data_IF_449161976803
#
_entry.id   IF_449161976803
#
_cell.length_a   1.000
_cell.length_b   1.000
_cell.length_c   1.000
_cell.angle_alpha   90.00
_cell.angle_beta   90.00
_cell.angle_gamma   90.00
#
_symmetry.space_group_name_H-M   'P 1'
#
loop_
_entity.id
_entity.type
_entity.pdbx_description
1 polymer ?
2 polymer ?
3 polymer ?
4 non-polymer ?
5 non-polymer ?
6 water ?
#
loop_
_entity_poly.entity_id
_entity_poly.type
_entity_poly.pdbx_seq_one_letter_code
_entity_poly.pdbx_strand_id
2 'polydeoxyribonucleotide' '(DG8)(DG)(DG)(DG)(DT)(DC)(DC)(DT)' ?
3 'polydeoxyribonucleotide' '(DA)(DG)(DG)(DA)(DC)(DC)(DC)' ?
#
# COMPACT_ATOMS: atom_id res chain seq x y z
N UNK A 26 -14.62 22.68 -6.16
CA UNK A 26 -14.06 22.44 -4.79
C UNK A 26 -12.69 21.76 -4.91
N UNK A 27 -11.63 22.54 -4.91
CA UNK A 27 -10.30 21.95 -5.03
C UNK A 27 -9.92 21.35 -3.69
N UNK A 28 -9.30 20.18 -3.74
CA UNK A 28 -8.98 19.42 -2.54
C UNK A 28 -7.54 19.62 -2.13
N UNK A 29 -7.21 19.25 -0.91
CA UNK A 29 -5.81 19.06 -0.51
C UNK A 29 -5.64 17.67 0.07
N UNK A 30 -4.83 16.84 -0.58
CA UNK A 30 -4.62 15.48 -0.12
C UNK A 30 -3.18 15.33 0.33
N UNK A 31 -2.95 14.43 1.29
CA UNK A 31 -1.58 14.07 1.66
C UNK A 31 -1.36 12.57 1.53
N UNK A 32 -0.24 12.20 0.93
CA UNK A 32 0.16 10.80 0.85
C UNK A 32 1.35 10.58 1.78
N UNK A 33 1.21 9.64 2.71
CA UNK A 33 2.29 9.34 3.64
C UNK A 33 2.89 7.99 3.31
N UNK A 34 4.22 7.91 3.35
CA UNK A 34 4.92 6.72 2.93
C UNK A 34 6.11 6.51 3.84
N UNK A 35 6.10 5.42 4.59
CA UNK A 35 7.15 5.18 5.55
C UNK A 35 8.41 4.62 4.91
N UNK A 36 9.55 5.18 5.29
CA UNK A 36 10.82 4.71 4.78
C UNK A 36 11.12 3.27 5.20
N UNK A 37 11.42 2.44 4.22
CA UNK A 37 11.80 1.03 4.44
C UNK A 37 11.11 0.40 5.64
N UNK A 38 9.79 0.38 5.60
CA UNK A 38 8.98 0.04 6.75
C UNK A 38 9.40 -1.12 7.64
N UNK A 39 9.51 -2.31 7.07
CA UNK A 39 9.86 -3.49 7.87
C UNK A 39 11.15 -3.25 8.63
N UNK A 40 12.17 -2.77 7.93
CA UNK A 40 13.44 -2.35 8.54
C UNK A 40 13.22 -1.48 9.77
N UNK A 41 12.56 -0.34 9.60
CA UNK A 41 12.21 0.55 10.70
C UNK A 41 11.63 -0.17 11.92
N UNK A 42 10.63 -1.01 11.68
CA UNK A 42 9.98 -1.74 12.76
C UNK A 42 11.00 -2.62 13.47
N UNK A 43 11.76 -3.40 12.70
CA UNK A 43 12.80 -4.26 13.26
C UNK A 43 13.76 -3.49 14.16
N UNK A 44 14.35 -2.42 13.63
CA UNK A 44 15.22 -1.53 14.41
C UNK A 44 14.53 -1.02 15.69
N UNK A 45 13.36 -0.42 15.54
CA UNK A 45 12.59 0.05 16.69
C UNK A 45 12.36 -1.08 17.70
N UNK A 46 12.40 -2.33 17.24
CA UNK A 46 12.26 -3.48 18.13
C UNK A 46 13.59 -3.88 18.78
N UNK A 47 14.62 -4.13 17.97
CA UNK A 47 15.95 -4.41 18.51
C UNK A 47 16.93 -3.27 18.26
N UNK A 48 17.02 -2.34 19.22
CA UNK A 48 17.87 -1.15 19.14
C UNK A 48 19.33 -1.47 18.79
N UNK A 49 19.83 -2.61 19.25
CA UNK A 49 21.19 -3.01 18.91
C UNK A 49 21.40 -2.83 17.42
N UNK A 50 20.31 -2.84 16.66
CA UNK A 50 20.36 -2.82 15.21
C UNK A 50 20.41 -1.43 14.61
N UNK A 51 20.39 -0.40 15.46
CA UNK A 51 20.52 0.98 14.99
C UNK A 51 21.87 1.15 14.29
N UNK A 52 22.94 1.01 15.07
CA UNK A 52 24.31 0.96 14.58
C UNK A 52 24.44 0.21 13.26
N UNK A 53 24.02 -1.06 13.29
CA UNK A 53 24.29 -2.00 12.20
C UNK A 53 23.43 -1.76 10.96
N UNK A 54 23.90 -2.21 9.79
CA UNK A 54 23.04 -2.26 8.61
C UNK A 54 22.06 -3.40 8.78
N UNK A 55 20.93 -3.39 8.06
CA UNK A 55 19.88 -4.37 8.29
C UNK A 55 19.07 -4.69 7.05
N UNK A 56 18.67 -5.96 6.92
CA UNK A 56 17.87 -6.40 5.80
C UNK A 56 16.76 -7.32 6.25
N UNK A 57 15.62 -7.26 5.55
CA UNK A 57 14.48 -8.10 5.92
C UNK A 57 14.20 -9.10 4.81
N UNK A 58 14.18 -10.37 5.19
CA UNK A 58 14.18 -11.47 4.23
C UNK A 58 12.87 -12.27 4.27
N UNK A 59 12.36 -12.58 3.09
CA UNK A 59 11.15 -13.40 2.97
C UNK A 59 11.47 -14.42 1.89
N UNK A 60 11.36 -15.70 2.24
CA UNK A 60 11.92 -16.73 1.39
C UNK A 60 13.41 -16.43 1.23
N UNK A 61 13.96 -16.61 0.04
CA UNK A 61 15.38 -16.36 -0.16
C UNK A 61 15.63 -15.05 -0.88
N UNK A 62 14.82 -14.05 -0.59
CA UNK A 62 15.02 -12.71 -1.13
C UNK A 62 15.15 -11.70 -0.01
N UNK A 63 15.49 -10.48 -0.38
CA UNK A 63 15.56 -9.38 0.56
C UNK A 63 14.52 -8.35 0.16
N UNK A 64 13.44 -8.27 0.94
CA UNK A 64 12.26 -7.51 0.54
C UNK A 64 12.36 -6.01 0.81
N UNK A 65 13.24 -5.65 1.74
CA UNK A 65 13.53 -4.26 2.03
C UNK A 65 14.64 -4.20 3.06
N UNK A 66 15.28 -3.05 3.20
CA UNK A 66 16.37 -2.89 4.16
C UNK A 66 16.53 -1.42 4.47
N UNK A 67 17.15 -1.12 5.61
CA UNK A 67 17.40 0.26 6.01
C UNK A 67 18.34 0.92 5.03
N UNK A 68 18.48 2.24 5.11
CA UNK A 68 19.33 2.95 4.17
C UNK A 68 20.82 2.67 4.39
N UNK A 69 21.19 2.46 5.65
CA UNK A 69 22.58 2.14 5.98
C UNK A 69 23.12 0.97 5.15
N UNK A 70 22.22 0.19 4.56
CA UNK A 70 22.64 -0.99 3.81
C UNK A 70 22.28 -0.89 2.32
N UNK A 71 21.61 0.18 1.93
CA UNK A 71 21.35 0.45 0.52
C UNK A 71 22.58 1.14 -0.05
N UNK A 72 23.35 1.74 0.85
CA UNK A 72 24.59 2.40 0.50
C UNK A 72 25.69 1.36 0.21
N UNK A 73 25.65 0.25 0.94
CA UNK A 73 26.64 -0.81 0.72
C UNK A 73 26.26 -1.66 -0.49
N UNK A 74 25.35 -1.15 -1.32
CA UNK A 74 25.02 -1.77 -2.59
C UNK A 74 23.76 -2.61 -2.64
N UNK A 75 23.19 -2.90 -1.47
CA UNK A 75 22.04 -3.80 -1.37
C UNK A 75 20.78 -3.22 -2.01
N UNK A 76 20.46 -3.66 -3.22
CA UNK A 76 19.22 -3.27 -3.87
C UNK A 76 18.05 -4.07 -3.31
N UNK A 77 16.96 -3.39 -3.00
CA UNK A 77 15.72 -4.06 -2.59
C UNK A 77 15.38 -5.17 -3.61
N UNK A 78 14.83 -6.28 -3.13
CA UNK A 78 14.36 -7.33 -4.03
C UNK A 78 15.51 -8.18 -4.62
N UNK A 79 16.68 -8.12 -4.00
CA UNK A 79 17.83 -8.89 -4.44
C UNK A 79 17.97 -10.20 -3.65
N UNK A 80 18.47 -11.24 -4.29
CA UNK A 80 18.72 -12.51 -3.61
C UNK A 80 19.58 -12.34 -2.36
N UNK A 81 19.37 -13.21 -1.37
CA UNK A 81 20.04 -13.04 -0.07
C UNK A 81 21.54 -13.39 -0.08
N UNK A 82 22.02 -14.02 -1.14
CA UNK A 82 23.44 -14.34 -1.24
C UNK A 82 24.24 -13.19 -1.83
N UNK A 83 23.82 -12.70 -2.99
CA UNK A 83 24.41 -11.50 -3.57
C UNK A 83 24.46 -10.46 -2.48
N UNK A 84 23.38 -10.39 -1.71
CA UNK A 84 23.29 -9.50 -0.57
C UNK A 84 24.48 -9.69 0.35
N UNK A 85 24.67 -10.91 0.84
CA UNK A 85 25.74 -11.20 1.78
C UNK A 85 27.13 -10.91 1.23
N UNK A 86 27.40 -11.37 0.01
CA UNK A 86 28.68 -11.12 -0.64
C UNK A 86 28.90 -9.61 -0.80
N UNK A 87 27.97 -8.96 -1.48
CA UNK A 87 28.03 -7.52 -1.68
C UNK A 87 28.23 -6.79 -0.35
N UNK A 88 27.62 -7.32 0.70
CA UNK A 88 27.67 -6.69 2.02
C UNK A 88 27.69 -7.74 3.14
N UNK A 89 28.87 -7.99 3.70
CA UNK A 89 29.08 -9.09 4.64
C UNK A 89 28.69 -8.75 6.08
N UNK A 90 28.71 -7.46 6.42
CA UNK A 90 28.42 -7.02 7.77
C UNK A 90 26.92 -7.06 8.03
N UNK A 91 26.18 -7.53 7.03
CA UNK A 91 24.72 -7.47 7.00
C UNK A 91 23.99 -8.35 8.02
N UNK A 92 23.21 -7.72 8.90
CA UNK A 92 22.39 -8.45 9.86
C UNK A 92 20.98 -8.72 9.31
N UNK A 93 20.73 -9.94 8.85
CA UNK A 93 19.43 -10.30 8.30
C UNK A 93 18.38 -10.58 9.38
N UNK A 94 17.12 -10.51 8.99
CA UNK A 94 16.00 -10.77 9.90
C UNK A 94 14.80 -11.31 9.11
N UNK A 95 14.01 -12.20 9.72
CA UNK A 95 12.90 -12.81 8.99
C UNK A 95 11.62 -12.00 9.06
N UNK A 96 11.09 -11.66 7.90
CA UNK A 96 9.90 -10.85 7.80
C UNK A 96 8.73 -11.59 7.17
N UNK A 97 8.59 -12.86 7.51
CA UNK A 97 7.51 -13.68 6.97
C UNK A 97 6.31 -13.68 7.91
N UNK A 98 6.56 -13.44 9.19
CA UNK A 98 5.46 -13.19 10.12
C UNK A 98 5.15 -11.70 10.09
N UNK A 99 4.06 -11.34 9.43
CA UNK A 99 3.71 -9.94 9.21
C UNK A 99 3.03 -9.28 10.40
N UNK A 100 3.12 -9.91 11.57
CA UNK A 100 2.30 -9.50 12.71
C UNK A 100 2.75 -8.21 13.38
N UNK A 101 4.06 -8.02 13.52
CA UNK A 101 4.57 -6.82 14.14
C UNK A 101 4.42 -5.63 13.17
N UNK A 102 4.55 -5.90 11.87
CA UNK A 102 4.44 -4.85 10.87
C UNK A 102 3.02 -4.34 10.82
N UNK A 103 2.08 -5.28 10.85
CA UNK A 103 0.66 -4.99 10.75
C UNK A 103 0.13 -4.20 11.96
N UNK A 104 0.63 -4.52 13.14
CA UNK A 104 0.28 -3.74 14.34
C UNK A 104 0.79 -2.30 14.25
N UNK A 105 2.04 -2.15 13.82
CA UNK A 105 2.64 -0.83 13.64
C UNK A 105 1.90 -0.03 12.57
N UNK A 106 1.52 -0.72 11.50
CA UNK A 106 0.77 -0.13 10.42
C UNK A 106 -0.47 0.58 10.93
N UNK A 107 -1.22 -0.09 11.80
CA UNK A 107 -2.46 0.49 12.32
C UNK A 107 -2.23 1.52 13.41
N UNK A 108 -1.09 1.45 14.10
CA UNK A 108 -0.74 2.49 15.05
C UNK A 108 -0.54 3.79 14.31
N UNK A 109 0.03 3.68 13.10
CA UNK A 109 0.25 4.83 12.23
C UNK A 109 -1.07 5.39 11.74
N UNK A 110 -1.90 4.51 11.17
CA UNK A 110 -3.21 4.91 10.67
C UNK A 110 -4.07 5.60 11.73
N UNK A 111 -3.99 5.11 12.97
CA UNK A 111 -4.79 5.67 14.06
C UNK A 111 -4.26 7.04 14.47
N UNK A 112 -2.95 7.18 14.43
CA UNK A 112 -2.32 8.45 14.73
C UNK A 112 -2.87 9.48 13.75
N UNK A 113 -2.92 9.11 12.48
CA UNK A 113 -3.32 10.03 11.43
C UNK A 113 -4.79 10.35 11.49
N UNK A 114 -5.61 9.38 11.88
CA UNK A 114 -7.05 9.60 11.99
C UNK A 114 -7.37 10.66 13.03
N UNK A 115 -6.56 10.66 14.09
CA UNK A 115 -6.67 11.64 15.15
C UNK A 115 -6.46 13.07 14.62
N UNK A 116 -5.91 13.19 13.41
CA UNK A 116 -5.82 14.48 12.74
C UNK A 116 -7.10 14.74 11.97
N UNK A 117 -7.36 13.92 10.97
CA UNK A 117 -8.61 13.92 10.24
C UNK A 117 -9.10 12.47 10.16
N UNK A 118 -10.42 12.27 10.36
CA UNK A 118 -11.04 10.93 10.43
C UNK A 118 -10.94 10.14 9.12
N UNK A 119 -10.80 10.85 8.00
CA UNK A 119 -10.82 10.21 6.70
C UNK A 119 -9.43 9.79 6.23
N UNK A 120 -9.08 8.56 6.55
CA UNK A 120 -7.77 8.03 6.22
C UNK A 120 -7.88 6.75 5.41
N UNK A 121 -7.24 6.73 4.24
CA UNK A 121 -7.23 5.52 3.41
C UNK A 121 -5.88 4.83 3.47
N UNK A 122 -5.91 3.50 3.57
CA UNK A 122 -4.69 2.73 3.68
C UNK A 122 -4.32 2.13 2.35
N UNK A 123 -3.01 2.02 2.11
CA UNK A 123 -2.49 1.40 0.91
C UNK A 123 -1.34 0.49 1.28
N UNK A 124 -1.59 -0.81 1.36
CA UNK A 124 -0.58 -1.71 1.93
C UNK A 124 -0.29 -1.30 3.35
N UNK A 125 0.81 -1.76 3.92
CA UNK A 125 1.11 -1.47 5.33
C UNK A 125 1.75 -0.11 5.59
N UNK A 126 2.44 0.46 4.61
CA UNK A 126 3.27 1.64 4.88
C UNK A 126 2.81 2.90 4.18
N UNK A 127 1.62 2.86 3.60
CA UNK A 127 1.06 4.04 2.93
C UNK A 127 -0.27 4.46 3.53
N UNK A 128 -0.52 5.76 3.51
CA UNK A 128 -1.78 6.31 3.96
C UNK A 128 -2.12 7.55 3.18
N UNK A 129 -3.39 7.68 2.82
CA UNK A 129 -3.90 8.89 2.20
C UNK A 129 -4.75 9.61 3.24
N UNK A 130 -4.62 10.93 3.32
CA UNK A 130 -5.49 11.70 4.22
C UNK A 130 -6.06 12.91 3.50
N UNK A 131 -7.38 13.11 3.61
CA UNK A 131 -8.03 14.27 2.99
C UNK A 131 -8.03 15.47 3.93
N UNK A 132 -7.23 16.46 3.60
CA UNK A 132 -6.99 17.57 4.51
C UNK A 132 -7.79 18.79 4.12
N UNK A 133 -8.73 18.61 3.19
CA UNK A 133 -9.47 19.74 2.65
C UNK A 133 -10.19 20.47 3.77
N UNK A 134 -11.00 19.74 4.53
CA UNK A 134 -11.75 20.33 5.62
C UNK A 134 -10.84 20.90 6.69
N UNK A 135 -9.82 20.14 7.08
CA UNK A 135 -8.85 20.61 8.05
C UNK A 135 -8.12 21.90 7.61
N UNK A 136 -7.80 22.03 6.34
CA UNK A 136 -7.18 23.26 5.85
C UNK A 136 -8.17 24.43 5.91
N UNK A 137 -9.42 24.16 5.55
CA UNK A 137 -10.47 25.17 5.65
C UNK A 137 -10.43 25.88 7.01
N UNK A 138 -10.71 25.13 8.06
CA UNK A 138 -10.69 25.67 9.41
C UNK A 138 -9.47 26.55 9.66
N UNK A 139 -8.27 26.00 9.50
CA UNK A 139 -7.06 26.74 9.86
C UNK A 139 -6.98 28.07 9.13
N UNK A 140 -7.58 28.12 7.95
CA UNK A 140 -7.56 29.34 7.14
C UNK A 140 -8.47 30.41 7.73
N UNK A 141 -9.74 30.06 7.90
CA UNK A 141 -10.71 30.96 8.52
C UNK A 141 -10.16 31.55 9.81
N UNK A 142 -9.57 30.68 10.62
CA UNK A 142 -9.00 31.06 11.91
C UNK A 142 -7.81 32.00 11.78
N UNK A 143 -7.50 32.39 10.56
CA UNK A 143 -6.41 33.33 10.34
C UNK A 143 -6.81 34.79 10.19
N UNK A 144 -6.43 35.60 11.18
CA UNK A 144 -6.64 37.04 11.10
C UNK A 144 -5.94 37.51 9.83
N UNK A 145 -6.62 38.34 9.05
CA UNK A 145 -6.08 38.84 7.79
C UNK A 145 -4.60 39.17 7.85
N UNK A 146 -4.26 40.14 8.70
CA UNK A 146 -2.87 40.58 8.92
C UNK A 146 -1.84 39.45 8.82
N UNK A 147 -2.08 38.36 9.54
CA UNK A 147 -1.11 37.26 9.65
C UNK A 147 -1.06 36.35 8.42
N UNK A 148 -1.51 36.85 7.27
CA UNK A 148 -1.54 36.07 6.04
C UNK A 148 -0.12 35.86 5.47
N UNK A 149 0.86 36.13 6.32
CA UNK A 149 2.26 35.84 6.02
C UNK A 149 2.91 35.61 7.38
N UNK A 150 4.13 35.06 7.40
CA UNK A 150 4.83 34.65 6.20
C UNK A 150 4.17 33.39 5.64
N UNK A 151 3.39 32.72 6.49
CA UNK A 151 2.74 31.47 6.15
C UNK A 151 3.75 30.36 5.90
N UNK A 152 4.66 30.57 4.96
CA UNK A 152 5.80 29.68 4.77
C UNK A 152 5.39 28.30 4.23
N UNK A 153 6.39 27.48 3.92
CA UNK A 153 6.15 26.13 3.46
C UNK A 153 7.05 25.22 4.29
N UNK A 154 6.56 24.01 4.56
CA UNK A 154 7.35 23.01 5.24
C UNK A 154 7.88 21.94 4.28
N UNK A 155 9.20 21.83 4.20
CA UNK A 155 9.82 20.87 3.31
C UNK A 155 10.04 21.45 1.93
N UNK A 156 10.10 20.59 0.92
CA UNK A 156 10.42 21.00 -0.44
C UNK A 156 9.18 21.42 -1.24
N UNK A 157 9.35 22.38 -2.14
CA UNK A 157 8.31 22.66 -3.13
C UNK A 157 8.70 22.05 -4.47
N UNK A 158 7.88 21.12 -4.98
CA UNK A 158 8.24 20.38 -6.18
C UNK A 158 8.71 21.28 -7.30
N UNK A 159 9.87 20.92 -7.87
CA UNK A 159 10.43 21.62 -9.01
C UNK A 159 10.72 23.08 -8.68
N UNK A 160 11.10 23.32 -7.42
CA UNK A 160 11.57 24.63 -6.98
C UNK A 160 10.66 25.76 -7.44
N UNK A 161 9.36 25.49 -7.46
CA UNK A 161 8.42 26.43 -8.06
C UNK A 161 8.19 27.65 -7.19
N UNK A 162 8.12 28.81 -7.81
CA UNK A 162 7.91 30.04 -7.07
C UNK A 162 6.52 30.10 -6.48
N UNK A 163 6.44 30.42 -5.19
CA UNK A 163 5.18 30.57 -4.50
C UNK A 163 4.56 31.91 -4.82
N UNK A 164 3.24 31.92 -4.94
CA UNK A 164 2.50 33.16 -5.13
C UNK A 164 1.45 33.27 -4.03
N UNK A 165 1.81 33.96 -2.95
CA UNK A 165 0.95 34.05 -1.79
C UNK A 165 -0.43 34.65 -2.08
N UNK A 166 -0.61 35.16 -3.30
CA UNK A 166 -1.85 35.81 -3.70
C UNK A 166 -2.84 34.81 -4.32
N UNK A 167 -2.40 33.57 -4.41
CA UNK A 167 -3.17 32.53 -5.09
C UNK A 167 -3.73 31.56 -4.07
N UNK A 168 -5.03 31.68 -3.78
CA UNK A 168 -5.63 30.85 -2.76
C UNK A 168 -5.22 29.37 -2.88
N UNK A 169 -5.18 28.86 -4.11
CA UNK A 169 -4.79 27.46 -4.36
C UNK A 169 -3.43 27.12 -3.76
N UNK A 170 -2.45 27.99 -3.99
CA UNK A 170 -1.16 27.88 -3.34
C UNK A 170 -1.32 27.86 -1.83
N UNK A 171 -1.96 28.90 -1.31
CA UNK A 171 -2.09 29.08 0.14
C UNK A 171 -2.63 27.85 0.83
N UNK A 172 -3.62 27.20 0.22
CA UNK A 172 -4.22 26.03 0.83
C UNK A 172 -3.28 24.83 0.79
N UNK A 173 -2.35 24.84 -0.17
CA UNK A 173 -1.40 23.74 -0.28
C UNK A 173 -0.27 23.92 0.71
N UNK A 174 0.09 25.17 0.99
CA UNK A 174 1.12 25.49 1.98
C UNK A 174 0.65 25.08 3.36
N UNK A 175 -0.62 25.34 3.64
CA UNK A 175 -1.19 24.88 4.90
C UNK A 175 -1.21 23.37 4.94
N UNK A 176 -1.47 22.74 3.80
CA UNK A 176 -1.40 21.30 3.71
C UNK A 176 0.00 20.81 4.03
N UNK A 177 1.00 21.61 3.68
CA UNK A 177 2.38 21.23 3.96
C UNK A 177 2.65 21.24 5.48
N UNK A 178 2.14 22.25 6.18
CA UNK A 178 2.34 22.34 7.63
C UNK A 178 1.68 21.19 8.41
N UNK A 179 0.44 20.86 8.07
CA UNK A 179 -0.26 19.74 8.67
C UNK A 179 0.50 18.43 8.43
N UNK A 180 1.20 18.36 7.30
CA UNK A 180 1.95 17.17 6.96
C UNK A 180 3.20 17.11 7.82
N UNK A 181 3.89 18.25 7.93
CA UNK A 181 5.06 18.34 8.79
C UNK A 181 4.66 17.98 10.22
N UNK A 182 3.49 18.45 10.63
CA UNK A 182 2.97 18.10 11.95
C UNK A 182 2.74 16.60 12.08
N UNK A 183 2.07 15.99 11.10
CA UNK A 183 1.85 14.55 11.14
C UNK A 183 3.16 13.79 11.23
N UNK A 184 4.15 14.21 10.46
CA UNK A 184 5.41 13.51 10.45
C UNK A 184 6.15 13.61 11.78
N UNK A 185 6.05 14.77 12.43
CA UNK A 185 6.65 14.95 13.76
C UNK A 185 6.02 13.98 14.75
N UNK A 186 4.69 14.00 14.78
CA UNK A 186 3.92 13.14 15.65
C UNK A 186 4.14 11.66 15.37
N UNK A 187 4.52 11.31 14.16
CA UNK A 187 4.83 9.91 13.88
C UNK A 187 6.16 9.59 14.52
N UNK A 188 7.14 10.49 14.37
CA UNK A 188 8.45 10.28 14.96
C UNK A 188 8.35 10.26 16.48
N UNK A 189 7.99 11.39 17.07
CA UNK A 189 7.60 11.45 18.47
C UNK A 189 6.38 10.56 18.58
N UNK A 190 6.27 9.76 19.62
CA UNK A 190 5.08 8.89 19.76
C UNK A 190 5.06 7.51 19.13
N UNK A 191 5.82 7.32 18.05
CA UNK A 191 5.82 6.02 17.36
C UNK A 191 7.27 5.67 16.99
N UNK A 192 8.12 6.69 16.88
CA UNK A 192 9.52 6.51 16.54
C UNK A 192 9.78 6.22 15.08
N UNK A 193 8.81 6.53 14.22
CA UNK A 193 8.91 6.23 12.79
C UNK A 193 9.23 7.47 11.95
N UNK A 194 10.01 7.29 10.90
CA UNK A 194 10.22 8.35 9.90
C UNK A 194 9.51 8.02 8.60
N UNK A 195 9.26 9.05 7.79
CA UNK A 195 8.59 8.86 6.51
C UNK A 195 8.50 10.11 5.69
N UNK A 196 8.05 9.94 4.45
CA UNK A 196 7.88 11.04 3.52
C UNK A 196 6.41 11.39 3.35
N UNK A 197 6.15 12.63 2.97
CA UNK A 197 4.79 13.06 2.65
C UNK A 197 4.77 13.82 1.34
N UNK A 198 3.74 13.57 0.53
CA UNK A 198 3.49 14.40 -0.62
C UNK A 198 2.12 15.06 -0.45
N UNK A 199 2.06 16.38 -0.60
CA UNK A 199 0.79 17.08 -0.55
C UNK A 199 0.45 17.66 -1.93
N UNK A 200 -0.66 17.21 -2.50
CA UNK A 200 -1.11 17.69 -3.80
C UNK A 200 -2.62 17.93 -3.83
N UNK A 201 -3.19 18.07 -5.02
CA UNK A 201 -4.61 18.36 -5.13
C UNK A 201 -5.46 17.11 -5.39
N UNK A 202 -4.81 16.00 -5.74
CA UNK A 202 -5.48 14.71 -5.73
C UNK A 202 -4.54 13.58 -5.32
N UNK A 203 -5.11 12.40 -5.12
CA UNK A 203 -4.35 11.23 -4.68
C UNK A 203 -3.19 10.88 -5.61
N UNK A 204 -3.46 10.84 -6.91
CA UNK A 204 -2.44 10.57 -7.91
C UNK A 204 -1.21 11.47 -7.73
N UNK A 205 -1.41 12.79 -7.80
CA UNK A 205 -0.28 13.70 -7.68
C UNK A 205 0.37 13.62 -6.30
N UNK A 206 -0.44 13.39 -5.28
CA UNK A 206 0.07 13.30 -3.91
C UNK A 206 1.03 12.13 -3.77
N UNK A 207 0.63 10.99 -4.32
CA UNK A 207 1.44 9.78 -4.24
C UNK A 207 2.73 9.93 -5.05
N UNK A 208 2.60 10.56 -6.22
CA UNK A 208 3.73 10.78 -7.12
C UNK A 208 4.76 11.73 -6.54
N UNK A 209 4.31 12.88 -6.03
CA UNK A 209 5.23 13.86 -5.46
C UNK A 209 5.80 13.49 -4.07
N UNK A 210 5.24 12.48 -3.42
CA UNK A 210 5.69 12.10 -2.07
C UNK A 210 7.08 11.45 -2.04
N UNK A 211 7.51 10.84 -3.14
CA UNK A 211 8.82 10.19 -3.17
C UNK A 211 9.90 10.97 -3.92
N UNK A 212 9.59 12.21 -4.24
CA UNK A 212 10.52 13.02 -5.01
C UNK A 212 11.77 13.34 -4.18
N UNK A 213 11.61 13.34 -2.86
CA UNK A 213 12.74 13.48 -1.95
C UNK A 213 12.64 12.46 -0.83
N UNK A 214 13.54 11.48 -0.83
CA UNK A 214 13.60 10.46 0.22
C UNK A 214 15.03 10.39 0.72
N UNK A 215 15.23 9.85 1.93
CA UNK A 215 14.14 9.43 2.81
C UNK A 215 13.81 10.52 3.81
N UNK A 216 12.70 10.36 4.51
CA UNK A 216 12.34 11.26 5.60
C UNK A 216 12.24 12.74 5.21
N UNK A 217 11.57 13.02 4.09
CA UNK A 217 11.35 14.39 3.66
C UNK A 217 9.97 14.52 3.01
N UNK A 218 9.49 15.75 2.86
CA UNK A 218 8.19 15.98 2.27
C UNK A 218 8.19 17.05 1.17
N UNK A 219 7.45 16.80 0.09
CA UNK A 219 7.33 17.76 -1.02
C UNK A 219 5.87 18.18 -1.29
N UNK A 220 5.66 19.45 -1.67
CA UNK A 220 4.32 19.91 -2.05
C UNK A 220 4.29 20.28 -3.54
N UNK A 221 3.21 19.90 -4.23
CA UNK A 221 3.11 20.14 -5.65
C UNK A 221 2.18 21.31 -5.94
N UNK A 222 2.72 22.39 -6.48
CA UNK A 222 1.86 23.48 -6.91
C UNK A 222 1.24 23.12 -8.26
N UNK A 223 0.09 23.73 -8.57
CA UNK A 223 -0.64 23.38 -9.79
C UNK A 223 0.18 23.52 -11.06
N UNK A 224 0.87 24.64 -11.24
CA UNK A 224 1.63 24.86 -12.46
C UNK A 224 2.86 23.97 -12.66
N UNK A 225 3.09 23.05 -11.74
CA UNK A 225 4.15 22.06 -11.94
C UNK A 225 3.59 20.66 -12.11
N UNK A 226 2.27 20.57 -12.21
CA UNK A 226 1.62 19.29 -12.46
C UNK A 226 2.17 18.60 -13.71
N UNK A 227 2.27 19.35 -14.80
CA UNK A 227 2.65 18.75 -16.06
C UNK A 227 4.11 18.30 -16.04
N UNK A 228 4.95 19.08 -15.36
CA UNK A 228 6.33 18.71 -15.17
C UNK A 228 6.45 17.36 -14.46
N UNK A 229 5.51 17.08 -13.55
CA UNK A 229 5.62 15.89 -12.71
C UNK A 229 5.21 14.61 -13.43
N UNK A 230 4.11 14.64 -14.18
CA UNK A 230 3.74 13.47 -14.96
C UNK A 230 4.80 13.12 -16.00
N UNK A 231 5.32 14.14 -16.67
CA UNK A 231 6.28 13.88 -17.75
C UNK A 231 7.65 13.44 -17.25
N UNK A 232 7.94 13.75 -16.00
CA UNK A 232 9.17 13.29 -15.38
C UNK A 232 9.20 11.76 -15.35
N UNK A 233 8.02 11.14 -15.41
CA UNK A 233 7.89 9.68 -15.40
C UNK A 233 8.41 9.11 -16.70
N UNK A 234 8.85 7.85 -16.69
CA UNK A 234 9.48 7.26 -17.87
C UNK A 234 8.73 6.15 -18.59
N UNK A 235 8.38 5.11 -17.84
CA UNK A 235 7.53 4.05 -18.36
C UNK A 235 6.10 4.40 -17.98
N UNK A 236 5.15 4.07 -18.84
CA UNK A 236 3.78 4.46 -18.55
C UNK A 236 3.22 3.70 -17.34
N UNK A 237 3.80 2.55 -17.02
CA UNK A 237 3.35 1.77 -15.88
C UNK A 237 3.73 2.44 -14.57
N UNK A 238 4.42 3.56 -14.66
CA UNK A 238 4.88 4.19 -13.44
C UNK A 238 3.75 4.90 -12.73
N UNK A 239 2.70 5.24 -13.47
CA UNK A 239 1.57 5.89 -12.84
C UNK A 239 0.70 4.91 -12.07
N UNK A 240 0.25 5.31 -10.87
CA UNK A 240 -0.60 4.47 -10.02
C UNK A 240 -1.99 4.28 -10.61
N UNK A 241 -2.35 3.04 -10.87
CA UNK A 241 -3.60 2.77 -11.55
C UNK A 241 -3.34 2.01 -12.84
N UNK A 242 -2.30 2.43 -13.56
CA UNK A 242 -1.88 1.71 -14.75
C UNK A 242 -0.93 0.62 -14.30
N UNK A 243 -1.34 -0.63 -14.48
CA UNK A 243 -0.57 -1.77 -14.01
C UNK A 243 -0.16 -2.74 -15.10
N UNK A 244 0.38 -3.88 -14.70
CA UNK A 244 0.94 -4.86 -15.63
C UNK A 244 0.05 -5.15 -16.82
N UNK A 245 -1.19 -5.54 -16.58
CA UNK A 245 -2.10 -5.88 -17.67
C UNK A 245 -2.46 -4.69 -18.54
N UNK A 246 -2.66 -3.53 -17.93
CA UNK A 246 -3.03 -2.35 -18.71
C UNK A 246 -1.86 -1.78 -19.48
N UNK A 247 -0.65 -1.92 -18.92
CA UNK A 247 0.54 -1.47 -19.61
C UNK A 247 0.70 -2.23 -20.92
N UNK A 248 0.82 -3.55 -20.82
CA UNK A 248 1.00 -4.40 -21.98
C UNK A 248 0.00 -4.12 -23.10
N UNK A 249 -1.24 -3.85 -22.73
CA UNK A 249 -2.26 -3.47 -23.70
C UNK A 249 -1.84 -2.22 -24.46
N UNK A 250 -1.41 -1.22 -23.71
CA UNK A 250 -1.03 0.07 -24.28
C UNK A 250 0.27 -0.05 -25.06
N UNK A 251 1.17 -0.89 -24.59
CA UNK A 251 2.42 -1.10 -25.30
C UNK A 251 2.11 -1.58 -26.70
N UNK A 252 1.34 -2.66 -26.81
CA UNK A 252 1.00 -3.21 -28.11
C UNK A 252 0.19 -2.23 -28.96
N UNK A 253 -0.16 -1.09 -28.39
CA UNK A 253 -0.78 -0.02 -29.17
C UNK A 253 0.25 1.06 -29.51
N UNK A 254 1.49 0.80 -29.14
CA UNK A 254 2.59 1.72 -29.38
C UNK A 254 2.55 2.93 -28.47
N UNK A 255 2.04 2.72 -27.26
CA UNK A 255 1.96 3.75 -26.24
C UNK A 255 2.97 3.42 -25.15
N UNK A 256 4.05 4.20 -25.09
CA UNK A 256 5.14 3.94 -24.16
C UNK A 256 5.43 5.11 -23.23
N UNK A 257 5.26 6.31 -23.77
CA UNK A 257 5.46 7.52 -22.98
C UNK A 257 4.13 8.00 -22.44
N UNK A 258 4.20 8.86 -21.43
CA UNK A 258 3.02 9.48 -20.83
C UNK A 258 2.38 10.44 -21.82
N UNK A 259 3.18 10.93 -22.75
CA UNK A 259 2.63 11.85 -23.74
C UNK A 259 2.00 11.06 -24.87
N UNK A 260 2.54 9.89 -25.16
CA UNK A 260 1.92 8.99 -26.12
C UNK A 260 0.45 8.81 -25.73
N UNK A 261 0.25 8.35 -24.49
CA UNK A 261 -1.06 8.13 -23.90
C UNK A 261 -1.93 9.39 -23.85
N UNK A 262 -1.30 10.53 -23.59
CA UNK A 262 -2.00 11.80 -23.56
C UNK A 262 -2.61 12.14 -24.90
N UNK A 263 -1.90 11.75 -25.96
CA UNK A 263 -2.18 12.23 -27.31
C UNK A 263 -2.87 11.17 -28.18
N UNK A 264 -3.06 9.98 -27.61
CA UNK A 264 -3.67 8.88 -28.32
C UNK A 264 -5.17 9.11 -28.56
N UNK A 265 -5.71 8.36 -29.50
CA UNK A 265 -7.12 8.45 -29.87
C UNK A 265 -7.99 7.97 -28.72
N UNK A 266 -8.83 8.86 -28.18
CA UNK A 266 -9.82 8.47 -27.17
C UNK A 266 -10.59 7.25 -27.63
N UNK A 267 -11.18 7.36 -28.83
CA UNK A 267 -12.03 6.33 -29.41
C UNK A 267 -11.35 4.95 -29.49
N UNK A 268 -10.14 4.91 -30.05
CA UNK A 268 -9.43 3.65 -30.21
C UNK A 268 -9.05 3.04 -28.87
N UNK A 269 -8.94 3.90 -27.87
CA UNK A 269 -8.53 3.47 -26.55
C UNK A 269 -9.74 2.84 -25.87
N UNK A 270 -10.87 3.53 -25.94
CA UNK A 270 -12.15 2.99 -25.47
C UNK A 270 -12.40 1.62 -26.09
N UNK A 271 -12.33 1.56 -27.42
CA UNK A 271 -12.54 0.32 -28.16
C UNK A 271 -11.66 -0.82 -27.67
N UNK A 272 -10.41 -0.50 -27.34
CA UNK A 272 -9.41 -1.52 -27.03
C UNK A 272 -9.26 -1.79 -25.54
N UNK A 273 -9.97 -1.02 -24.72
CA UNK A 273 -9.82 -1.11 -23.26
C UNK A 273 -11.15 -1.10 -22.53
N UNK A 274 -12.20 -0.72 -23.22
CA UNK A 274 -13.49 -0.56 -22.57
C UNK A 274 -13.63 0.88 -22.15
N UNK A 275 -14.86 1.37 -22.15
CA UNK A 275 -15.13 2.78 -21.94
C UNK A 275 -14.87 3.22 -20.50
N UNK A 276 -14.89 2.28 -19.57
CA UNK A 276 -14.59 2.58 -18.18
C UNK A 276 -13.09 2.85 -17.99
N UNK A 277 -12.28 1.83 -18.26
CA UNK A 277 -10.84 1.95 -18.08
C UNK A 277 -10.20 3.04 -18.93
N UNK A 278 -10.64 3.17 -20.17
CA UNK A 278 -10.09 4.18 -21.08
C UNK A 278 -10.21 5.58 -20.49
N UNK A 279 -11.41 6.02 -20.18
CA UNK A 279 -11.65 7.37 -19.70
C UNK A 279 -10.77 7.74 -18.51
N UNK A 280 -10.64 6.79 -17.60
CA UNK A 280 -9.98 7.03 -16.32
C UNK A 280 -8.47 7.16 -16.45
N UNK A 281 -7.84 6.24 -17.18
CA UNK A 281 -6.40 6.25 -17.29
C UNK A 281 -5.90 7.35 -18.22
N UNK A 282 -6.76 7.81 -19.12
CA UNK A 282 -6.38 8.96 -19.94
C UNK A 282 -6.31 10.20 -19.05
N UNK A 283 -7.30 10.38 -18.18
CA UNK A 283 -7.30 11.48 -17.22
C UNK A 283 -6.07 11.40 -16.32
N UNK A 284 -5.73 10.17 -15.95
CA UNK A 284 -4.53 9.90 -15.18
C UNK A 284 -3.32 10.50 -15.85
N UNK A 285 -3.14 10.22 -17.13
CA UNK A 285 -1.95 10.67 -17.87
C UNK A 285 -1.85 12.19 -17.99
N UNK A 286 -2.91 12.90 -17.63
CA UNK A 286 -2.88 14.35 -17.60
C UNK A 286 -2.65 14.86 -16.18
N UNK A 287 -2.64 13.92 -15.25
CA UNK A 287 -2.53 14.24 -13.84
C UNK A 287 -3.88 14.47 -13.18
N UNK A 288 -4.95 14.09 -13.88
CA UNK A 288 -6.30 14.26 -13.36
C UNK A 288 -6.78 13.00 -12.64
N UNK A 289 -7.28 13.20 -11.43
CA UNK A 289 -7.75 12.09 -10.58
C UNK A 289 -8.80 12.63 -9.64
N UNK A 290 -10.03 12.17 -9.79
CA UNK A 290 -11.12 12.66 -8.96
C UNK A 290 -11.57 11.66 -7.92
N UNK A 291 -10.90 10.52 -7.86
CA UNK A 291 -11.23 9.52 -6.85
C UNK A 291 -11.03 10.09 -5.44
N UNK A 292 -12.05 9.92 -4.59
CA UNK A 292 -12.02 10.47 -3.23
C UNK A 292 -11.19 9.59 -2.32
N UNK A 293 -10.76 10.13 -1.19
CA UNK A 293 -10.08 9.31 -0.20
C UNK A 293 -11.15 8.53 0.55
N UNK A 294 -11.04 7.20 0.50
CA UNK A 294 -11.96 6.32 1.19
C UNK A 294 -11.50 6.08 2.63
N UNK A 295 -12.42 6.19 3.57
CA UNK A 295 -12.12 5.82 4.95
C UNK A 295 -12.07 4.31 5.10
N UNK A 296 -10.86 3.78 5.33
CA UNK A 296 -10.65 2.33 5.37
C UNK A 296 -11.43 1.62 6.47
N UNK A 297 -11.46 2.22 7.65
CA UNK A 297 -12.03 1.56 8.81
C UNK A 297 -11.23 0.31 9.14
N UNK A 298 -11.90 -0.73 9.63
CA UNK A 298 -11.32 -2.03 10.01
C UNK A 298 -11.20 -2.98 8.81
N UNK A 299 -10.22 -3.89 8.85
CA UNK A 299 -10.01 -4.84 7.76
C UNK A 299 -11.27 -5.64 7.45
N UNK A 300 -11.51 -5.88 6.17
CA UNK A 300 -12.71 -6.58 5.73
C UNK A 300 -12.38 -8.00 5.33
N UNK A 301 -11.14 -8.40 5.56
CA UNK A 301 -10.70 -9.76 5.26
C UNK A 301 -9.39 -10.11 5.97
N UNK A 302 -9.17 -11.40 6.15
CA UNK A 302 -7.93 -11.93 6.70
C UNK A 302 -7.56 -13.08 5.79
N UNK A 303 -6.27 -13.23 5.49
CA UNK A 303 -5.86 -14.35 4.66
C UNK A 303 -4.39 -14.69 4.85
N UNK A 304 -4.09 -15.99 4.79
CA UNK A 304 -2.73 -16.47 4.79
C UNK A 304 -2.47 -17.17 3.47
N UNK A 305 -1.52 -16.63 2.71
CA UNK A 305 -1.13 -17.22 1.44
C UNK A 305 -0.05 -18.25 1.69
N UNK A 306 0.03 -19.24 0.80
CA UNK A 306 1.21 -20.09 0.78
C UNK A 306 1.46 -20.76 -0.58
N UNK A 307 2.52 -20.30 -1.24
CA UNK A 307 3.00 -20.87 -2.49
C UNK A 307 4.15 -21.85 -2.19
N UNK A 308 4.38 -22.79 -3.10
CA UNK A 308 5.31 -23.87 -2.80
C UNK A 308 5.78 -24.59 -4.05
N UNK A 309 6.87 -25.35 -3.90
CA UNK A 309 7.47 -26.06 -5.01
C UNK A 309 6.54 -27.15 -5.54
N UNK A 310 6.15 -28.10 -4.68
CA UNK A 310 5.31 -29.21 -5.11
C UNK A 310 4.19 -29.59 -4.13
N UNK A 311 3.00 -29.84 -4.68
CA UNK A 311 1.85 -30.35 -3.93
C UNK A 311 0.98 -31.20 -4.88
N UNK A 312 0.92 -32.50 -4.65
CA UNK A 312 0.39 -33.39 -5.68
C UNK A 312 -0.45 -34.60 -5.19
N UNK A 313 -0.86 -34.64 -3.92
CA UNK A 313 -1.68 -35.76 -3.44
C UNK A 313 -3.05 -35.17 -3.13
N UNK A 314 -3.81 -35.78 -2.23
CA UNK A 314 -4.93 -35.06 -1.65
C UNK A 314 -4.63 -34.46 -0.30
N UNK A 315 -3.99 -35.25 0.57
CA UNK A 315 -3.39 -34.70 1.76
C UNK A 315 -2.22 -33.86 1.33
N UNK A 316 -1.55 -33.22 2.29
CA UNK A 316 -0.56 -32.19 1.96
C UNK A 316 -1.17 -30.90 1.47
N UNK A 317 -2.45 -30.96 1.11
CA UNK A 317 -3.22 -29.77 0.80
C UNK A 317 -3.91 -29.72 2.16
N UNK A 318 -4.25 -30.90 2.67
CA UNK A 318 -4.86 -31.01 3.99
C UNK A 318 -3.96 -30.40 5.05
N UNK A 319 -2.69 -30.82 5.06
CA UNK A 319 -1.72 -30.27 5.99
C UNK A 319 -1.62 -28.74 5.83
N UNK A 320 -1.40 -28.31 4.59
CA UNK A 320 -1.32 -26.89 4.25
C UNK A 320 -2.52 -26.11 4.78
N UNK A 321 -3.71 -26.55 4.38
CA UNK A 321 -4.95 -25.88 4.77
C UNK A 321 -5.11 -25.80 6.28
N UNK A 322 -4.57 -26.78 7.00
CA UNK A 322 -4.59 -26.77 8.45
C UNK A 322 -3.71 -25.66 9.01
N UNK A 323 -2.47 -25.59 8.53
CA UNK A 323 -1.52 -24.58 8.94
C UNK A 323 -2.08 -23.19 8.69
N UNK A 324 -2.47 -22.96 7.43
CA UNK A 324 -3.07 -21.70 7.03
C UNK A 324 -4.20 -21.36 7.98
N UNK A 325 -5.15 -22.29 8.11
CA UNK A 325 -6.28 -22.13 9.03
C UNK A 325 -5.79 -21.83 10.43
N UNK A 326 -4.80 -22.60 10.88
CA UNK A 326 -4.23 -22.45 12.21
C UNK A 326 -3.81 -21.00 12.48
N UNK A 327 -3.08 -20.41 11.54
CA UNK A 327 -2.53 -19.06 11.73
C UNK A 327 -3.61 -17.99 11.63
N UNK A 328 -4.49 -18.13 10.65
CA UNK A 328 -5.61 -17.21 10.46
C UNK A 328 -6.48 -17.12 11.71
N UNK A 329 -6.84 -18.29 12.24
CA UNK A 329 -7.65 -18.38 13.44
C UNK A 329 -7.11 -17.44 14.50
N UNK A 330 -5.81 -17.48 14.72
CA UNK A 330 -5.17 -16.57 15.67
C UNK A 330 -5.72 -15.15 15.55
N UNK A 331 -5.52 -14.54 14.40
CA UNK A 331 -5.93 -13.16 14.16
C UNK A 331 -7.43 -12.93 14.37
N UNK A 332 -8.23 -13.92 14.00
CA UNK A 332 -9.69 -13.80 14.09
C UNK A 332 -10.14 -13.75 15.53
N UNK A 333 -9.50 -14.56 16.37
CA UNK A 333 -9.77 -14.57 17.79
C UNK A 333 -9.56 -13.18 18.40
N UNK A 334 -8.63 -12.42 17.84
CA UNK A 334 -8.25 -11.14 18.42
C UNK A 334 -9.03 -9.96 17.83
N UNK A 335 -9.36 -10.02 16.54
CA UNK A 335 -10.04 -8.91 15.88
C UNK A 335 -11.31 -8.51 16.63
N UNK A 336 -12.15 -9.49 16.94
CA UNK A 336 -13.40 -9.22 17.61
C UNK A 336 -14.56 -9.75 16.80
N UNK A 337 -14.97 -8.98 15.80
CA UNK A 337 -16.05 -9.38 14.89
C UNK A 337 -15.84 -10.78 14.33
N UNK A 338 -16.87 -11.34 13.72
CA UNK A 338 -16.75 -12.68 13.17
C UNK A 338 -16.94 -12.76 11.67
N UNK A 339 -16.23 -13.68 11.02
CA UNK A 339 -16.39 -13.98 9.59
C UNK A 339 -17.62 -14.86 9.33
N UNK A 340 -18.49 -14.43 8.43
CA UNK A 340 -19.64 -15.22 8.02
C UNK A 340 -19.42 -15.87 6.66
N UNK A 341 -18.21 -15.74 6.12
CA UNK A 341 -17.86 -16.39 4.86
C UNK A 341 -16.40 -16.82 4.85
N UNK A 342 -16.14 -18.01 4.29
CA UNK A 342 -14.77 -18.49 4.10
C UNK A 342 -14.55 -18.91 2.65
N UNK A 343 -13.32 -18.83 2.17
CA UNK A 343 -13.03 -19.16 0.78
C UNK A 343 -11.67 -19.83 0.60
N UNK A 344 -11.54 -20.58 -0.50
CA UNK A 344 -10.29 -21.24 -0.84
C UNK A 344 -9.74 -20.75 -2.18
N UNK A 345 -8.48 -20.33 -2.18
CA UNK A 345 -7.82 -19.84 -3.39
C UNK A 345 -6.67 -20.75 -3.83
N UNK A 346 -6.53 -20.95 -5.14
CA UNK A 346 -5.51 -21.81 -5.74
C UNK A 346 -5.11 -21.31 -7.12
N UNK A 347 -3.79 -21.10 -7.32
CA UNK A 347 -3.22 -20.72 -8.62
C UNK A 347 -2.58 -21.95 -9.23
N UNK A 348 -3.10 -22.38 -10.37
CA UNK A 348 -2.85 -23.76 -10.74
C UNK A 348 -1.82 -24.03 -11.84
N UNK A 349 -1.86 -25.29 -12.29
CA UNK A 349 -1.05 -25.82 -13.39
C UNK A 349 -1.39 -27.28 -13.66
N UNK A 357 -5.26 -17.63 -10.61
CA UNK A 357 -5.90 -18.13 -9.40
C UNK A 357 -7.37 -18.46 -9.64
N UNK A 358 -7.91 -19.41 -8.86
CA UNK A 358 -9.34 -19.69 -8.85
C UNK A 358 -9.79 -19.78 -7.40
N UNK A 359 -11.09 -19.68 -7.17
CA UNK A 359 -11.61 -19.75 -5.82
C UNK A 359 -13.04 -20.27 -5.73
N UNK A 360 -13.34 -20.85 -4.58
CA UNK A 360 -14.67 -21.26 -4.21
C UNK A 360 -14.90 -20.76 -2.78
N UNK A 361 -16.13 -20.38 -2.48
CA UNK A 361 -16.43 -19.91 -1.13
C UNK A 361 -17.87 -20.23 -0.73
N UNK A 362 -18.10 -20.25 0.57
CA UNK A 362 -19.40 -20.58 1.11
C UNK A 362 -19.49 -20.04 2.53
N UNK A 363 -20.71 -19.66 2.95
CA UNK A 363 -20.93 -19.18 4.30
C UNK A 363 -20.46 -20.16 5.38
N UNK A 364 -19.95 -19.61 6.48
CA UNK A 364 -19.52 -20.40 7.64
C UNK A 364 -20.72 -20.60 8.57
N UNK A 365 -21.19 -21.86 8.69
CA UNK A 365 -22.39 -22.25 9.45
C UNK A 365 -22.54 -21.60 10.83
N UNK A 366 -23.78 -21.57 11.33
CA UNK A 366 -24.10 -20.87 12.58
C UNK A 366 -23.32 -21.40 13.77
N UNK A 367 -23.36 -22.71 13.97
CA UNK A 367 -22.71 -23.32 15.12
C UNK A 367 -21.22 -22.98 15.18
N UNK A 368 -20.50 -23.26 14.09
CA UNK A 368 -19.04 -23.08 14.06
C UNK A 368 -18.56 -21.73 14.56
N UNK A 369 -19.38 -20.70 14.40
CA UNK A 369 -19.09 -19.40 15.03
C UNK A 369 -19.09 -19.48 16.54
N UNK A 370 -17.97 -19.95 17.08
CA UNK A 370 -17.78 -20.13 18.51
C UNK A 370 -16.30 -20.04 18.83
N UNK A 371 -15.61 -19.14 18.10
CA UNK A 371 -14.18 -18.93 18.21
C UNK A 371 -13.55 -19.55 19.45
N UNK A 378 -11.07 -29.24 17.59
CA UNK A 378 -12.19 -28.42 18.07
C UNK A 378 -12.86 -27.76 16.87
N UNK A 379 -12.72 -26.45 16.78
CA UNK A 379 -13.31 -25.68 15.69
C UNK A 379 -12.56 -25.91 14.38
N UNK A 380 -11.50 -26.71 14.45
CA UNK A 380 -10.69 -27.03 13.27
C UNK A 380 -11.40 -28.02 12.36
N UNK A 381 -11.44 -29.28 12.78
CA UNK A 381 -11.98 -30.35 11.94
C UNK A 381 -13.22 -29.98 11.10
N UNK A 382 -14.19 -29.26 11.69
CA UNK A 382 -15.36 -28.86 10.91
C UNK A 382 -15.00 -27.96 9.73
N UNK A 383 -14.21 -26.93 9.99
CA UNK A 383 -13.69 -26.02 8.97
C UNK A 383 -12.99 -26.79 7.85
N UNK A 384 -11.92 -27.50 8.22
CA UNK A 384 -11.12 -28.24 7.25
C UNK A 384 -11.98 -29.22 6.44
N UNK A 385 -13.07 -29.68 7.04
CA UNK A 385 -14.01 -30.52 6.33
C UNK A 385 -14.69 -29.68 5.24
N UNK A 386 -15.10 -28.47 5.60
CA UNK A 386 -15.67 -27.54 4.64
C UNK A 386 -14.64 -27.16 3.58
N UNK A 387 -13.50 -26.65 4.03
CA UNK A 387 -12.41 -26.25 3.13
C UNK A 387 -12.05 -27.37 2.14
N UNK A 388 -12.06 -28.60 2.62
CA UNK A 388 -11.81 -29.74 1.75
C UNK A 388 -12.97 -29.96 0.79
N UNK A 389 -14.19 -29.90 1.31
CA UNK A 389 -15.38 -29.94 0.47
C UNK A 389 -15.25 -28.92 -0.66
N UNK A 390 -14.80 -27.71 -0.28
CA UNK A 390 -14.55 -26.66 -1.25
C UNK A 390 -13.54 -27.16 -2.26
N UNK A 391 -12.32 -27.37 -1.78
CA UNK A 391 -11.24 -27.95 -2.56
C UNK A 391 -11.73 -28.99 -3.55
N UNK A 392 -12.30 -30.08 -3.03
CA UNK A 392 -12.74 -31.22 -3.83
C UNK A 392 -13.60 -30.86 -5.04
N UNK A 393 -14.60 -30.01 -4.82
CA UNK A 393 -15.48 -29.58 -5.90
C UNK A 393 -14.75 -28.74 -6.96
N UNK A 394 -13.64 -28.16 -6.56
CA UNK A 394 -12.86 -27.30 -7.44
C UNK A 394 -11.79 -28.10 -8.19
N UNK A 395 -11.11 -28.98 -7.46
CA UNK A 395 -10.02 -29.77 -8.01
C UNK A 395 -10.35 -31.27 -7.92
N UNK A 396 -10.08 -32.01 -8.98
CA UNK A 396 -10.30 -33.44 -8.99
C UNK A 396 -9.19 -34.19 -8.24
N UNK A 397 -9.55 -34.74 -7.08
CA UNK A 397 -8.60 -35.48 -6.26
C UNK A 397 -8.28 -36.86 -6.84
N UNK A 398 -9.24 -37.43 -7.57
CA UNK A 398 -9.07 -38.74 -8.18
C UNK A 398 -8.27 -38.62 -9.47
N UNK A 399 -7.30 -37.71 -9.45
CA UNK A 399 -6.52 -37.39 -10.63
C UNK A 399 -5.38 -36.48 -10.20
N UNK A 400 -4.28 -36.47 -10.94
CA UNK A 400 -3.20 -35.54 -10.58
C UNK A 400 -3.55 -34.07 -10.82
N UNK A 401 -2.90 -33.18 -10.09
CA UNK A 401 -3.10 -31.75 -10.28
C UNK A 401 -1.86 -30.85 -10.20
N UNK A 402 -1.19 -30.88 -9.05
CA UNK A 402 -0.07 -29.98 -8.75
C UNK A 402 -0.29 -28.51 -9.10
N UNK A 403 -0.02 -27.66 -8.14
CA UNK A 403 -0.48 -26.28 -8.19
C UNK A 403 0.30 -25.01 -8.01
N UNK A 404 1.08 -25.08 -6.94
CA UNK A 404 1.91 -24.03 -6.37
C UNK A 404 1.38 -22.96 -5.39
N UNK A 405 0.07 -22.95 -5.11
CA UNK A 405 -0.50 -21.87 -4.31
C UNK A 405 -1.80 -22.30 -3.62
N UNK A 406 -1.80 -22.22 -2.29
CA UNK A 406 -3.00 -22.44 -1.50
C UNK A 406 -3.24 -21.30 -0.52
N UNK A 407 -4.43 -20.72 -0.58
CA UNK A 407 -4.79 -19.68 0.38
C UNK A 407 -6.17 -19.90 0.98
N UNK A 408 -6.32 -19.43 2.22
CA UNK A 408 -7.58 -19.50 2.96
C UNK A 408 -7.92 -18.07 3.34
N UNK A 409 -9.18 -17.66 3.18
CA UNK A 409 -9.57 -16.28 3.49
C UNK A 409 -10.87 -16.19 4.30
N UNK A 410 -10.82 -15.43 5.39
CA UNK A 410 -12.04 -15.05 6.11
C UNK A 410 -12.49 -13.65 5.73
N UNK A 411 -13.68 -13.55 5.14
CA UNK A 411 -14.25 -12.25 4.84
C UNK A 411 -15.68 -12.17 5.38
N UNK A 412 -16.43 -11.18 4.92
CA UNK A 412 -17.83 -10.96 5.32
C UNK A 412 -18.04 -10.97 6.83
N UNK A 413 -17.53 -9.94 7.49
CA UNK A 413 -17.57 -9.85 8.93
C UNK A 413 -18.66 -8.89 9.39
N UNK A 414 -19.42 -9.31 10.41
CA UNK A 414 -20.46 -8.47 11.01
C UNK A 414 -19.96 -7.93 12.36
N UNK A 415 -20.40 -6.73 12.73
CA UNK A 415 -21.39 -5.97 11.97
C UNK A 415 -20.90 -5.30 10.68
N UNK A 416 -21.75 -5.28 9.66
CA UNK A 416 -21.45 -4.64 8.38
C UNK A 416 -22.67 -4.63 7.45
X LIG D 1 11.45 2.88 0.51
X LIG D 1 10.08 3.47 0.24
X LIG D 1 12.30 3.74 1.42
X LIG D 1 12.13 2.37 -0.75
X LIG D 1 10.06 0.44 1.11
X LIG D 1 9.12 0.53 2.29
X LIG D 1 10.74 -0.88 0.79
X LIG D 1 11.21 1.54 1.38
X LIG D 1 8.18 0.08 -1.02
X LIG D 1 6.97 0.96 -1.18
X LIG D 1 8.78 -0.51 -2.27
X LIG D 1 9.32 0.95 -0.24
X LIG D 1 7.85 -1.08 0.05
X LIG D 1 6.91 -0.94 1.12
X LIG D 1 6.92 -2.20 2.02
X LIG D 1 6.42 -3.31 1.28
X LIG D 1 8.33 -2.59 2.49
X LIG D 1 8.48 -2.46 3.91
X LIG D 1 8.55 -4.03 2.09
X LIG D 1 7.30 -4.43 1.30
X LIG D 1 7.66 -4.75 -0.10
X LIG D 1 7.89 -3.84 -1.08
X LIG D 1 8.20 -4.45 -2.26
X LIG D 1 8.16 -5.78 -2.05
X LIG D 1 8.38 -7.00 -2.87
X LIG D 1 8.71 -6.90 -4.19
X LIG D 1 8.25 -8.20 -2.26
X LIG D 1 7.93 -8.30 -0.95
X LIG D 1 7.72 -7.24 -0.14
X LIG D 1 7.81 -5.98 -0.62
X LIG E 1 5.22 2.33 -0.19
X LIG F 1 8.11 2.95 1.54
X LIG G 1 1.92 1.13 -11.46
#
# INVERSE_FOLDING_TARGET
MELADVGAAASSQGVHDQVLPTPNASSRVIVHVDLDCFYAQVEMISNPELKDKPLGVQQKYLVVTCNYEARKLGVKKLMNVRDAKEKCPQLVLVNGEDLTRYREMSYKVTELLEEFSPVVERLGFDENFVDLTEMVEKRLQQLQSDELSAVTVSGHVYNNQSINLLDVLHIRLLVGSQIAAEMREAMYNQLGLTGCAGVASNKLLAKLVSGVFKPNQQTVLLPESCQHLIHSLNHIKEIPGIGYKTAKCLEALGINSVRDLQTFSPKILEKELGISVAQRIQKLSFGEDNSPVILSGPPQSFSEEDSFKKCSSEVEAKNKIEELLASLLNRVCQDGRKPHTVRLIIRRYSSEKHYGRESRQCPIPSHVIQKLGTGNYDVMTPMVDILMKLFRNMVNVKMPFHLTLLSVCFCNLKALNTAK
DTP PG O1G O2G O3G PB O1B O2B O3B PA O1A O2A O3A O5' C5' C4' O4' C3' O3' C2' C1' N9 C8 N7 C5 C6 N6 N1 C2 N3 C4
MG MG
MG MG
MG MG
#
